data_IF_517432800553
#
_entry.id   IF_517432800553
#
_cell.length_a   1.000
_cell.length_b   1.000
_cell.length_c   1.000
_cell.angle_alpha   90.00
_cell.angle_beta   90.00
_cell.angle_gamma   90.00
#
_symmetry.space_group_name_H-M   'P 1'
#
loop_
_entity.id
_entity.type
_entity.pdbx_description
1 polymer ?
#
# COMPACT_ATOMS: atom_id res chain seq x y z
N UNK A 1 -3.23 46.65 5.71
CA UNK A 1 -1.69 46.17 4.60
C UNK A 1 -0.48 45.11 6.10
N UNK A 2 0.11 44.21 5.70
CA UNK A 2 1.18 44.11 6.19
C UNK A 2 0.91 42.31 6.18
N UNK A 3 1.34 41.80 4.93
CA UNK A 3 1.43 40.54 4.84
C UNK A 3 2.45 39.48 5.36
N UNK A 4 2.54 38.54 6.51
CA UNK A 4 2.98 37.71 6.75
C UNK A 4 3.13 36.14 5.77
N UNK A 5 3.70 35.90 4.98
CA UNK A 5 4.03 34.96 4.10
C UNK A 5 5.30 34.11 5.10
N UNK A 6 4.75 33.00 4.97
CA UNK A 6 5.36 31.56 4.54
C UNK A 6 5.08 29.95 5.67
N UNK A 7 4.20 29.28 5.13
CA UNK A 7 4.96 28.00 5.30
C UNK A 7 4.73 27.12 4.12
N UNK A 8 5.37 27.49 2.98
CA UNK A 8 5.64 26.25 1.30
C UNK A 8 6.27 25.16 2.56
N UNK A 9 5.64 24.03 3.44
CA UNK A 9 6.42 23.06 3.40
C UNK A 9 6.86 22.33 2.09
N UNK A 10 8.12 22.36 1.58
CA UNK A 10 8.85 21.67 0.84
C UNK A 10 8.40 19.74 1.34
N UNK A 11 7.48 19.70 -0.31
CA UNK A 11 7.37 18.66 -0.26
C UNK A 11 9.00 17.66 -0.53
N UNK A 12 8.91 16.87 0.31
CA UNK A 12 10.55 16.10 0.10
C UNK A 12 10.83 14.92 -0.97
N UNK A 13 11.88 15.41 -1.87
CA UNK A 13 11.52 14.21 -3.05
C UNK A 13 11.67 13.12 -2.67
N UNK A 14 10.12 12.22 -2.98
CA UNK A 14 10.31 10.95 -2.50
C UNK A 14 11.12 10.21 -3.35
N UNK A 15 11.84 9.25 -2.47
CA UNK A 15 13.14 7.96 -2.83
C UNK A 15 12.77 7.84 -3.89
N UNK A 16 13.45 7.44 -5.03
CA UNK A 16 13.03 6.90 -6.16
C UNK A 16 12.63 5.28 -5.85
N UNK A 17 11.25 5.31 -6.01
CA UNK A 17 11.12 4.31 -6.11
C UNK A 17 11.47 2.85 -6.77
N UNK A 18 11.77 2.11 -6.30
CA UNK A 18 12.76 0.88 -7.10
C UNK A 18 11.58 0.37 -7.28
N UNK A 19 11.35 0.13 -9.02
CA UNK A 19 9.86 -0.73 -9.52
C UNK A 19 10.56 -1.55 -9.84
N UNK A 20 9.32 -1.90 -8.55
CA UNK A 20 8.91 -3.60 -9.37
C UNK A 20 9.40 -4.59 -10.86
N UNK A 21 10.43 -5.33 -10.60
CA UNK A 21 10.95 -5.78 -11.46
C UNK A 21 9.33 -6.12 -12.52
N UNK A 22 8.46 -6.93 -11.92
CA UNK A 22 7.10 -7.47 -12.29
C UNK A 22 6.76 -6.17 -13.15
N UNK A 23 6.25 -5.10 -12.36
CA UNK A 23 5.35 -3.42 -12.77
C UNK A 23 6.59 -3.08 -13.65
N UNK A 24 8.00 -3.45 -13.93
CA UNK A 24 8.63 -2.85 -15.27
C UNK A 24 8.26 -3.74 -16.66
N UNK A 25 8.52 -5.36 -16.02
CA UNK A 25 7.77 -6.25 -16.94
C UNK A 25 6.87 -5.82 -17.73
N UNK A 26 5.89 -5.86 -16.80
CA UNK A 26 4.22 -5.15 -18.01
C UNK A 26 4.11 -4.15 -18.34
N UNK A 27 4.93 -2.90 -17.88
CA UNK A 27 5.17 -1.97 -19.12
C UNK A 27 5.53 -2.07 -19.78
N UNK A 28 6.88 -3.17 -20.16
CA UNK A 28 7.26 -2.83 -21.37
C UNK A 28 6.79 -3.76 -22.54
N UNK A 29 5.55 -4.95 -21.70
CA UNK A 29 5.08 -5.76 -22.88
C UNK A 29 3.32 -4.89 -23.45
N UNK A 30 3.28 -4.10 -22.49
CA UNK A 30 1.77 -3.54 -22.19
C UNK A 30 2.04 -1.97 -23.63
N UNK A 31 2.98 -1.90 -24.04
CA UNK A 31 3.47 -0.57 -24.28
C UNK A 31 2.70 -0.56 -25.71
N UNK A 32 1.70 -2.01 -26.48
CA UNK A 32 0.55 -1.71 -27.45
C UNK A 32 -0.47 -1.61 -27.18
N UNK A 33 -0.94 -2.01 -26.05
CA UNK A 33 -2.06 -2.01 -25.10
C UNK A 33 -3.11 -0.95 -24.43
N UNK A 34 -1.51 0.16 -23.73
CA UNK A 34 -1.46 0.74 -22.90
C UNK A 34 -1.27 2.30 -23.26
N UNK A 35 -1.74 3.29 -23.07
CA UNK A 35 -1.22 4.78 -23.74
C UNK A 35 -0.22 4.95 -22.83
N UNK A 36 0.53 5.39 -23.69
CA UNK A 36 2.28 6.48 -22.67
C UNK A 36 2.09 6.78 -21.86
N UNK A 37 0.60 7.58 -21.45
CA UNK A 37 0.30 8.31 -20.02
C UNK A 37 -0.13 6.99 -19.05
N UNK A 38 -0.49 5.81 -19.22
CA UNK A 38 -1.13 4.95 -17.91
C UNK A 38 0.22 4.05 -17.91
N UNK A 39 1.48 4.17 -19.06
CA UNK A 39 2.63 3.21 -18.38
C UNK A 39 3.81 4.48 -17.53
N UNK A 40 3.51 5.71 -17.63
CA UNK A 40 4.29 6.60 -16.98
C UNK A 40 3.48 6.96 -15.77
N UNK A 41 2.15 5.82 -15.22
CA UNK A 41 1.91 6.05 -13.83
C UNK A 41 2.63 5.14 -12.97
N UNK A 42 2.24 5.59 -11.88
CA UNK A 42 2.74 4.27 -10.79
C UNK A 42 2.06 3.38 -10.79
N UNK A 43 2.45 2.27 -10.58
CA UNK A 43 1.56 0.65 -10.16
C UNK A 43 0.73 0.97 -9.22
N UNK A 44 0.80 1.88 -8.38
CA UNK A 44 0.10 2.01 -7.32
C UNK A 44 0.57 3.75 -6.52
N UNK A 45 -0.81 4.10 -6.29
CA UNK A 45 -0.16 5.75 -6.37
C UNK A 45 -1.18 5.91 -5.02
N UNK A 46 -0.13 6.63 -4.12
CA UNK A 46 -1.28 6.93 -2.67
C UNK A 46 -1.91 8.51 -2.86
N UNK A 47 -3.12 8.49 -2.72
CA UNK A 47 -4.06 9.62 -2.79
C UNK A 47 -3.95 9.82 -1.43
N UNK A 48 -4.37 9.37 -0.23
CA UNK A 48 -4.22 9.96 1.27
C UNK A 48 -3.30 8.47 1.82
N UNK A 49 -3.31 9.27 3.15
CA UNK A 49 -2.27 8.79 4.13
C UNK A 49 -2.78 9.54 5.48
N UNK A 50 -3.46 8.48 6.47
CA UNK A 50 -3.77 8.64 7.95
C UNK A 50 -2.80 8.12 8.70
N UNK A 51 -2.09 8.20 9.79
CA UNK A 51 -1.31 7.27 10.84
C UNK A 51 -2.00 7.66 12.49
N UNK A 52 -2.22 6.90 12.80
CA UNK A 52 -2.66 6.98 14.25
C UNK A 52 -2.22 6.33 15.57
N UNK A 53 -1.76 6.94 16.39
CA UNK A 53 -1.24 6.22 17.53
C UNK A 53 -1.72 5.73 18.31
N UNK A 54 -1.61 4.44 18.65
CA UNK A 54 -2.56 3.68 20.04
C UNK A 54 -2.51 4.72 21.30
N UNK A 55 -3.22 5.31 22.59
CA UNK A 55 -3.20 6.05 23.29
C UNK A 55 -2.91 4.94 24.65
N UNK A 56 -2.71 5.52 25.93
CA UNK A 56 -3.04 4.60 27.18
C UNK A 56 -1.81 3.71 27.00
N UNK A 57 -2.52 2.15 27.67
CA UNK A 57 -1.63 1.33 27.84
C UNK A 57 -1.19 0.76 26.39
N UNK A 58 -1.35 0.85 25.38
CA UNK A 58 -0.42 0.39 23.98
C UNK A 58 0.23 1.73 23.62
N UNK A 59 0.65 2.87 24.62
CA UNK A 59 1.19 4.09 23.81
C UNK A 59 2.78 3.77 23.48
N UNK A 60 3.42 4.02 22.06
CA UNK A 60 4.51 3.73 21.77
C UNK A 60 4.83 2.29 21.39
N UNK A 61 3.52 1.55 21.35
CA UNK A 61 3.65 0.10 20.85
C UNK A 61 2.85 -0.15 19.67
N UNK A 62 1.28 -0.02 19.41
CA UNK A 62 0.40 0.25 18.21
C UNK A 62 0.57 1.62 17.42
N UNK A 63 0.65 1.37 16.06
CA UNK A 63 0.67 2.30 15.03
C UNK A 63 -0.39 1.95 14.13
N UNK A 64 -1.29 2.49 14.06
CA UNK A 64 -1.94 2.31 12.69
C UNK A 64 -2.00 3.25 11.62
N UNK A 65 -1.83 2.96 10.19
CA UNK A 65 -1.49 3.59 9.11
C UNK A 65 -2.24 3.15 7.99
N UNK A 66 -3.31 4.22 7.50
CA UNK A 66 -4.30 3.86 6.49
C UNK A 66 -4.24 4.66 5.68
N UNK A 67 -3.84 3.83 4.07
CA UNK A 67 -3.56 4.54 3.15
C UNK A 67 -4.92 4.28 1.97
N UNK A 68 -4.95 5.25 1.38
CA UNK A 68 -6.43 5.10 0.10
C UNK A 68 -5.42 5.37 -1.14
N UNK A 69 -5.52 4.74 -2.01
CA UNK A 69 -4.71 4.10 -3.10
C UNK A 69 -5.30 4.24 -4.58
N UNK A 70 -5.05 4.25 -5.43
CA UNK A 70 -5.20 4.33 -6.71
C UNK A 70 -4.41 3.21 -7.02
N UNK A 71 -5.05 2.26 -8.02
CA UNK A 71 -4.19 1.27 -8.85
C UNK A 71 -4.22 1.94 -10.19
N UNK A 72 -2.89 1.72 -10.98
CA UNK A 72 -3.10 1.68 -12.67
C UNK A 72 -3.45 0.61 -13.35
N UNK A 73 -3.88 1.00 -14.41
CA UNK A 73 -4.04 -0.40 -15.59
C UNK A 73 -2.96 -0.84 -15.32
N UNK A 74 -1.76 -0.95 -15.19
CA UNK A 74 -0.76 -2.53 -15.19
C UNK A 74 -1.14 -3.43 -13.98
N UNK A 75 -1.97 -2.69 -12.96
CA UNK A 75 -2.18 -3.91 -11.87
C UNK A 75 -3.22 -4.31 -12.48
N UNK A 76 -4.81 -3.36 -12.82
CA UNK A 76 -5.95 -3.80 -12.96
C UNK A 76 -6.20 -4.85 -14.21
N UNK A 77 -5.33 -4.35 -15.34
CA UNK A 77 -6.06 -5.09 -16.26
C UNK A 77 -4.74 -6.29 -17.14
N UNK A 78 -3.32 -6.20 -16.57
CA UNK A 78 -2.60 -7.73 -16.80
C UNK A 78 -2.91 -8.77 -15.94
N UNK A 79 -2.30 -10.02 -16.55
CA UNK A 79 -2.57 -11.16 -16.23
C UNK A 79 -1.54 -11.31 -15.00
N UNK A 80 -0.64 -10.64 -14.38
CA UNK A 80 0.52 -10.72 -13.52
C UNK A 80 -0.21 -9.16 -13.06
N UNK A 81 -0.89 -8.71 -12.79
CA UNK A 81 -1.51 -7.91 -12.26
C UNK A 81 -1.24 -8.20 -10.59
N UNK A 82 -1.65 -8.91 -10.03
CA UNK A 82 -2.13 -9.57 -8.26
C UNK A 82 -0.61 -9.88 -7.67
N UNK A 83 0.30 -10.31 -8.92
CA UNK A 83 1.68 -10.37 -8.26
C UNK A 83 2.68 -9.24 -8.23
N UNK A 84 2.23 -8.00 -9.15
CA UNK A 84 2.71 -6.58 -9.29
C UNK A 84 2.03 -5.65 -7.97
N UNK A 85 0.43 -6.38 -7.50
CA UNK A 85 0.09 -5.54 -6.61
C UNK A 85 0.91 -6.09 -4.83
N UNK A 86 1.12 -7.50 -4.86
CA UNK A 86 1.39 -8.01 -3.66
C UNK A 86 2.70 -7.06 -3.73
N UNK A 87 3.90 -6.92 -4.58
CA UNK A 87 4.88 -6.50 -4.61
C UNK A 87 4.51 -5.40 -4.30
N UNK A 88 3.55 -4.35 -5.05
CA UNK A 88 3.51 -2.66 -4.14
C UNK A 88 3.34 -2.71 -2.97
N UNK A 89 1.85 -3.65 -2.28
CA UNK A 89 1.65 -3.66 -1.20
C UNK A 89 2.92 -4.10 0.09
N UNK A 90 3.61 -5.36 -0.40
CA UNK A 90 4.82 -5.62 0.77
C UNK A 90 5.96 -4.30 0.83
N UNK A 91 6.28 -3.46 -0.40
CA UNK A 91 6.88 -2.20 -0.27
C UNK A 91 6.00 -1.21 0.62
N UNK A 92 4.85 -1.01 0.25
CA UNK A 92 4.25 -0.27 1.45
C UNK A 92 4.92 -0.63 2.53
N UNK A 93 4.11 -1.71 3.14
CA UNK A 93 4.16 -2.48 4.64
C UNK A 93 5.90 -1.86 5.21
N UNK A 94 6.82 -2.23 4.54
CA UNK A 94 8.20 -1.55 4.51
C UNK A 94 8.38 -0.57 5.10
N UNK A 95 7.96 0.32 3.85
CA UNK A 95 8.04 1.69 3.97
C UNK A 95 7.23 2.77 4.95
N UNK A 96 6.01 2.00 5.60
CA UNK A 96 5.24 2.94 6.32
C UNK A 96 5.43 2.19 7.59
N UNK A 97 6.45 1.05 8.38
CA UNK A 97 6.77 0.63 9.51
C UNK A 97 7.19 1.55 10.16
N UNK A 98 6.54 2.11 11.25
CA UNK A 98 7.00 3.22 12.51
C UNK A 98 8.28 2.83 13.05
N UNK A 99 8.68 1.65 13.44
CA UNK A 99 9.24 0.78 14.44
C UNK A 99 10.98 0.10 13.36
N UNK A 100 11.72 0.98 14.36
CA UNK A 100 13.37 0.79 13.68
C UNK A 100 13.43 -1.05 13.50
N UNK A 101 12.76 -1.82 14.30
CA UNK A 101 12.92 -3.26 14.55
C UNK A 101 12.13 -4.22 13.96
N UNK A 102 12.38 -4.49 12.66
CA UNK A 102 11.19 -5.30 11.67
C UNK A 102 11.23 -6.83 12.47
N UNK A 103 12.41 -7.37 13.00
CA UNK A 103 12.15 -8.42 14.00
C UNK A 103 11.15 -8.95 15.27
N UNK A 104 10.92 -7.61 15.54
CA UNK A 104 9.78 -7.54 16.96
C UNK A 104 8.21 -7.11 16.20
N UNK A 105 8.50 -6.21 14.91
CA UNK A 105 7.02 -6.08 14.91
C UNK A 105 6.10 -7.25 13.92
N UNK A 106 5.15 -7.04 14.26
CA UNK A 106 3.83 -7.69 13.68
C UNK A 106 3.03 -6.88 13.15
N UNK A 107 2.34 -6.93 12.26
CA UNK A 107 1.22 -6.51 11.30
C UNK A 107 0.17 -6.77 10.89
N UNK A 108 -1.32 -6.41 11.15
CA UNK A 108 -2.39 -6.52 10.55
C UNK A 108 -2.69 -5.94 9.47
N UNK A 109 -2.46 -6.35 8.54
CA UNK A 109 -3.23 -6.07 7.13
C UNK A 109 -4.65 -6.23 6.54
N UNK A 110 -5.18 -5.24 6.12
CA UNK A 110 -6.51 -5.34 5.88
C UNK A 110 -6.73 -4.54 4.67
N UNK A 111 -7.45 -5.28 3.53
CA UNK A 111 -8.08 -4.10 2.45
C UNK A 111 -9.59 -3.78 2.27
N UNK A 112 -9.71 -2.73 2.47
CA UNK A 112 -11.44 -2.51 1.77
C UNK A 112 -11.83 -1.44 0.98
N UNK A 113 -12.61 -2.08 0.46
CA UNK A 113 -13.27 -1.76 -1.02
C UNK A 113 -13.77 -0.09 -0.30
N UNK A 114 -14.18 0.95 -1.36
CA UNK A 114 -14.67 2.19 -1.25
C UNK A 114 -15.90 2.31 -0.94
N UNK A 115 -17.09 0.86 -1.09
CA UNK A 115 -18.73 1.23 -1.20
C UNK A 115 -18.55 -0.02 0.04
N UNK A 116 -18.00 -0.75 1.08
CA UNK A 116 -18.16 -2.03 1.74
C UNK A 116 -17.33 -1.44 3.00
N UNK A 117 -18.36 -1.56 4.34
CA UNK A 117 -17.90 -1.61 5.32
C UNK A 117 -16.95 -3.14 5.89
N UNK A 118 -17.21 -3.84 5.36
CA UNK A 118 -16.42 -5.26 5.07
C UNK A 118 -15.25 -5.17 4.41
N UNK A 119 -13.82 -5.34 5.24
CA UNK A 119 -12.74 -6.24 4.74
C UNK A 119 -13.20 -6.86 3.46
N UNK A 120 -12.21 -6.41 2.49
CA UNK A 120 -12.30 -7.76 1.30
C UNK A 120 -11.57 -8.70 2.01
N UNK A 121 -10.21 -8.84 2.40
CA UNK A 121 -9.25 -9.47 2.75
C UNK A 121 -8.38 -8.97 4.22
N UNK A 122 -8.45 -10.14 5.10
CA UNK A 122 -6.89 -9.57 6.36
C UNK A 122 -6.23 -10.36 6.22
N UNK A 123 -4.99 -10.24 6.91
CA UNK A 123 -4.29 -11.08 7.62
C UNK A 123 -3.16 -10.37 8.33
N UNK A 124 -2.64 -11.57 9.78
CA UNK A 124 -1.67 -10.67 10.86
C UNK A 124 -0.74 -11.67 10.86
N UNK A 125 0.76 -11.22 10.84
CA UNK A 125 1.76 -11.82 10.75
C UNK A 125 2.81 -11.02 11.18
N UNK A 126 4.36 -11.99 11.26
CA UNK A 126 5.16 -11.29 11.89
C UNK A 126 5.85 -10.52 10.42
N UNK A 127 6.38 -8.94 10.82
CA UNK A 127 6.58 -8.44 9.62
C UNK A 127 7.33 -9.31 8.45
N UNK A 128 8.65 -9.96 9.09
CA UNK A 128 9.64 -10.73 8.44
C UNK A 128 9.12 -11.93 7.65
N UNK A 129 8.18 -11.86 7.82
CA UNK A 129 7.17 -13.50 7.02
C UNK A 129 6.61 -13.01 6.38
N UNK A 130 5.72 -11.74 6.06
CA UNK A 130 5.16 -11.18 5.08
C UNK A 130 5.92 -11.14 3.48
N UNK A 131 5.53 -12.44 2.35
CA UNK A 131 6.20 -11.89 1.52
C UNK A 131 4.35 -11.14 0.56
N UNK A 132 5.00 -10.66 -1.62
CA UNK A 132 4.17 -10.75 -2.33
C UNK A 132 3.19 -11.66 -1.73
N UNK A 133 3.39 -13.31 -2.24
CA UNK A 133 3.03 -14.12 -2.36
C UNK A 133 1.95 -14.03 -1.27
N UNK A 134 2.52 -14.14 0.17
CA UNK A 134 0.85 -13.86 1.70
C UNK A 134 -0.24 -12.74 0.64
N UNK A 135 -0.08 -11.58 0.20
CA UNK A 135 -0.88 -10.60 -0.32
C UNK A 135 -1.49 -11.06 -0.95
N UNK A 136 -1.34 -11.81 -2.00
CA UNK A 136 -2.18 -12.22 -3.66
C UNK A 136 -2.71 -12.99 -3.15
N UNK A 137 -2.23 -14.40 -2.09
CA UNK A 137 -2.86 -15.70 -1.53
C UNK A 137 -4.32 -15.17 -0.55
N UNK A 138 -4.44 -13.67 0.09
CA UNK A 138 -5.10 -13.53 1.18
C UNK A 138 -6.37 -12.73 0.44
N UNK A 139 -6.34 -11.91 -0.81
CA UNK A 139 -6.87 -11.40 -1.89
C UNK A 139 -7.68 -12.98 -2.66
N UNK A 140 -6.86 -13.58 -3.13
CA UNK A 140 -7.49 -14.83 -3.71
C UNK A 140 -8.22 -15.49 -2.99
N UNK A 141 -8.46 -15.79 -1.71
CA UNK A 141 -9.57 -16.29 -1.24
C UNK A 141 -10.29 -15.64 -0.45
N UNK A 142 -10.45 -14.45 -0.76
CA UNK A 142 -11.90 -13.31 -0.45
C UNK A 142 -12.69 -13.83 -1.95
N UNK A 143 -13.80 -14.26 -1.25
CA UNK A 143 -15.21 -14.11 -2.03
C UNK A 143 -15.33 -12.76 -2.74
N UNK A 144 -14.88 -11.47 -2.05
CA UNK A 144 -15.24 -10.12 -2.96
C UNK A 144 -14.22 -9.46 -4.21
N UNK A 145 -14.40 -8.94 -4.93
CA UNK A 145 -14.05 -9.09 -6.55
C UNK A 145 -13.72 -7.11 -5.83
N UNK A 146 -12.67 -6.74 -5.88
CA UNK A 146 -12.64 -5.29 -6.37
C UNK A 146 -12.85 -5.01 -7.51
N UNK A 147 -13.76 -3.83 -7.12
CA UNK A 147 -14.38 -2.45 -8.68
C UNK A 147 -13.45 -2.59 -9.49
N UNK A 148 -13.35 -3.16 -9.82
CA UNK A 148 -11.97 -2.40 -11.08
C UNK A 148 -12.21 -0.91 -11.88
N UNK A 149 -14.14 -0.53 -12.26
CA UNK A 149 -14.45 0.54 -12.70
C UNK A 149 -13.29 1.65 -12.07
N UNK A 150 -13.38 1.87 -10.64
CA UNK A 150 -12.74 3.02 -9.83
C UNK A 150 -11.91 2.14 -9.27
N UNK A 151 -10.38 1.81 -9.57
CA UNK A 151 -9.52 0.74 -9.16
C UNK A 151 -8.72 1.15 -8.00
N UNK A 152 -9.66 1.95 -6.69
CA UNK A 152 -9.18 2.37 -5.27
C UNK A 152 -9.77 1.50 -4.12
N UNK A 153 -8.65 1.68 -3.64
CA UNK A 153 -8.70 0.26 -2.73
C UNK A 153 -8.69 1.27 -0.94
N UNK A 154 -8.35 1.39 0.10
CA UNK A 154 -7.74 1.55 1.21
C UNK A 154 -7.01 0.27 1.67
N UNK A 155 -6.22 0.70 2.12
CA UNK A 155 -5.14 -0.51 2.98
C UNK A 155 -4.99 -0.14 4.40
N UNK A 156 -4.99 -1.14 5.08
CA UNK A 156 -5.10 -0.81 6.51
C UNK A 156 -3.85 -1.38 6.97
N UNK A 157 -2.66 -0.89 7.39
CA UNK A 157 -1.52 -1.75 8.21
C UNK A 157 -1.87 -1.20 10.03
N UNK A 158 -1.33 -2.54 10.71
CA UNK A 158 -1.75 -1.79 12.27
C UNK A 158 -0.53 -2.80 12.80
N UNK A 159 0.74 -1.56 12.65
CA UNK A 159 1.54 -2.33 13.42
C UNK A 159 2.01 -2.35 14.64
N UNK A 160 2.26 -3.76 15.15
CA UNK A 160 2.51 -3.75 16.65
C UNK A 160 4.07 -4.44 16.78
N UNK A 161 4.39 -3.08 17.79
CA UNK A 161 5.89 -3.49 18.26
C UNK A 161 6.03 -4.59 19.83
N UNK A 162 6.27 -5.86 19.48
CA UNK A 162 6.43 -7.06 20.21
C UNK A 162 7.59 -6.30 21.49
N UNK A 163 7.43 -5.98 22.77
CA UNK A 163 8.44 -6.15 24.19
C UNK A 163 9.41 -7.13 23.79
N UNK A 164 9.07 -8.16 23.44
CA UNK A 164 9.70 -9.86 23.26
C UNK A 164 10.59 -9.88 22.19
#
# INVERSE_FOLDING_TARGET
MSSTSANDREVSPTRDQETSEIVAYIKSISANILSQEELNKKAVTILRKTTEEARGAFQGSVVTVKLFVELSRVITVHPLGPEAFGECVHQLINDHNPFDISNRTHVSVAFESTHSAVPLASFFKSLNEITPETIVDCLAESDQCLELDIPRVSIIFTYIRSPF
#
